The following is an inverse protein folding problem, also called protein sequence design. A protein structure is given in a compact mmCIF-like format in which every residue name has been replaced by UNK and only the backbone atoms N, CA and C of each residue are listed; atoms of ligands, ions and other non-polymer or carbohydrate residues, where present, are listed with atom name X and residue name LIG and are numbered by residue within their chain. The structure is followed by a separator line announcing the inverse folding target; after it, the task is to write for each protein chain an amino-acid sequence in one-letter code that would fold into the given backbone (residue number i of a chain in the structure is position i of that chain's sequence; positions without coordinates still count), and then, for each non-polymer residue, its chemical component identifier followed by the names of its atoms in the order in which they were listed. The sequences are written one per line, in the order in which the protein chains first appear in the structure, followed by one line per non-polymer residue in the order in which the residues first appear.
data_IF_913241542486
#
_entry.id   IF_913241542486
#
_cell.length_a   1.000
_cell.length_b   1.000
_cell.length_c   1.000
_cell.angle_alpha   90.00
_cell.angle_beta   90.00
_cell.angle_gamma   90.00
#
_symmetry.space_group_name_H-M   'P 1'
#
loop_
_entity.id
_entity.type
_entity.pdbx_description
1 polymer ?
#
# COMPACT_ATOMS: atom_id res chain seq x y z
N UNK A 1 0.84 22.60 20.60
CA UNK A 1 1.43 21.32 19.65
C UNK A 1 1.54 20.89 18.47
N UNK A 2 0.50 21.68 17.62
CA UNK A 2 0.01 21.90 16.25
C UNK A 2 1.18 22.02 15.18
N UNK A 3 1.57 23.45 15.88
CA UNK A 3 2.67 23.79 15.12
C UNK A 3 4.04 23.50 14.65
N UNK A 4 4.54 22.49 15.30
CA UNK A 4 5.58 21.91 15.62
C UNK A 4 5.63 21.18 14.27
N UNK A 5 5.09 20.47 14.40
CA UNK A 5 4.42 19.38 12.91
C UNK A 5 4.19 19.85 11.69
N UNK A 6 3.85 20.92 11.59
CA UNK A 6 3.59 22.01 10.43
C UNK A 6 4.97 22.93 9.99
N UNK A 7 5.89 22.73 10.55
CA UNK A 7 7.29 23.19 10.59
C UNK A 7 8.08 21.89 9.91
N UNK A 8 8.07 20.79 10.36
CA UNK A 8 8.76 19.45 10.36
C UNK A 8 8.07 19.15 8.83
N UNK A 9 7.28 19.40 8.36
CA UNK A 9 6.61 19.04 7.41
C UNK A 9 7.12 19.84 6.38
N UNK A 10 7.25 21.62 6.57
CA UNK A 10 7.37 22.45 5.46
C UNK A 10 9.06 22.07 5.23
N UNK A 11 9.79 21.61 5.70
CA UNK A 11 11.49 20.82 5.68
C UNK A 11 11.69 20.03 4.73
N UNK A 12 10.21 19.40 4.14
CA UNK A 12 10.62 18.14 3.16
C UNK A 12 9.83 18.35 1.50
N UNK A 13 10.93 18.99 0.99
CA UNK A 13 10.74 19.48 -0.43
C UNK A 13 9.89 18.49 -1.18
N UNK A 14 8.90 18.12 -0.79
CA UNK A 14 7.70 17.33 -1.84
C UNK A 14 6.52 18.20 -1.63
N UNK A 15 5.55 18.57 -3.04
CA UNK A 15 4.00 19.11 -2.55
C UNK A 15 3.77 18.00 -2.67
N UNK A 16 3.98 16.70 -2.63
CA UNK A 16 3.38 15.75 -2.34
C UNK A 16 2.69 15.68 -0.99
N UNK A 17 3.91 15.51 -0.07
CA UNK A 17 3.20 15.44 1.55
C UNK A 17 2.20 16.20 1.42
N UNK A 18 2.03 17.76 1.17
CA UNK A 18 1.12 18.90 1.51
C UNK A 18 -0.10 18.45 0.70
N UNK A 19 -0.23 17.83 -0.28
CA UNK A 19 -1.33 17.05 -0.85
C UNK A 19 -2.15 16.14 -0.26
N UNK A 20 -1.53 15.42 0.72
CA UNK A 20 -1.22 13.88 0.92
C UNK A 20 -2.02 14.41 2.19
N UNK A 21 -1.27 15.76 3.44
CA UNK A 21 -1.59 15.73 4.38
C UNK A 21 -3.41 16.89 4.17
N UNK A 22 -3.56 17.15 3.40
CA UNK A 22 -4.34 18.36 2.92
C UNK A 22 -5.88 17.06 2.57
N UNK A 23 -5.18 16.16 1.85
CA UNK A 23 -5.88 15.06 1.47
C UNK A 23 -6.50 14.51 2.56
N UNK A 24 -5.85 14.22 3.60
CA UNK A 24 -6.21 13.33 5.16
C UNK A 24 -6.72 14.30 5.87
N UNK A 25 -6.79 15.24 5.73
CA UNK A 25 -7.66 16.50 7.03
C UNK A 25 -9.02 16.81 5.98
N UNK A 26 -9.13 17.06 4.56
CA UNK A 26 -10.36 16.86 4.74
C UNK A 26 -10.96 15.33 4.71
N UNK A 27 -10.74 14.60 4.45
CA UNK A 27 -11.53 13.24 4.77
C UNK A 27 -11.93 13.21 6.69
N UNK A 28 -10.80 13.34 7.40
CA UNK A 28 -11.50 13.95 8.55
C UNK A 28 -12.29 14.77 8.66
N UNK A 29 -12.67 16.11 7.94
CA UNK A 29 -13.61 16.74 8.27
C UNK A 29 -14.90 16.55 7.71
N UNK A 30 -14.92 15.89 6.65
CA UNK A 30 -16.04 14.55 6.13
C UNK A 30 -16.80 13.60 6.67
N UNK A 31 -15.50 13.23 7.76
CA UNK A 31 -16.20 11.99 8.84
C UNK A 31 -16.69 12.86 9.95
N UNK A 32 -16.74 13.83 10.32
CA UNK A 32 -16.68 14.94 11.29
C UNK A 32 -18.16 15.46 10.87
N UNK A 33 -18.48 15.91 9.93
CA UNK A 33 -19.95 16.58 9.51
C UNK A 33 -20.69 15.31 9.38
N UNK A 34 -20.28 14.32 8.67
CA UNK A 34 -21.79 12.81 8.57
C UNK A 34 -21.85 12.85 10.53
N UNK A 35 -20.84 12.41 11.50
CA UNK A 35 -20.90 12.57 12.70
C UNK A 35 -21.72 13.62 13.61
N UNK A 36 -21.49 14.76 12.76
CA UNK A 36 -22.28 16.25 13.48
C UNK A 36 -23.86 16.17 12.90
N UNK A 37 -23.78 15.90 11.91
CA UNK A 37 -25.27 15.72 11.41
C UNK A 37 -25.94 14.18 11.63
N UNK A 38 -25.66 13.45 12.12
CA UNK A 38 -26.17 12.28 12.77
C UNK A 38 -26.36 12.10 14.25
N UNK A 39 -25.76 13.14 14.82
CA UNK A 39 -26.31 13.82 16.13
C UNK A 39 -27.41 14.52 16.34
N UNK A 40 -27.32 16.15 15.61
CA UNK A 40 -28.32 16.59 15.21
C UNK A 40 -29.44 16.30 14.80
N UNK A 41 -29.67 15.69 13.70
CA UNK A 41 -30.88 14.43 13.54
C UNK A 41 -31.21 13.44 14.67
N UNK A 42 -30.22 12.83 15.13
CA UNK A 42 -31.45 12.13 16.67
C UNK A 42 -31.33 13.07 17.63
N UNK A 43 -30.88 14.22 18.11
CA UNK A 43 -31.06 14.90 19.26
C UNK A 43 -32.50 15.88 18.88
N UNK A 44 -32.17 16.97 17.62
CA UNK A 44 -33.04 18.14 16.77
C UNK A 44 -34.70 16.64 16.88
N UNK A 45 -34.57 16.35 15.95
CA UNK A 45 -35.57 15.24 14.93
C UNK A 45 -35.96 14.12 15.61
N UNK A 46 -35.71 13.66 16.75
CA UNK A 46 -35.73 12.58 17.50
C UNK A 46 -36.07 10.94 16.38
N UNK A 47 -34.95 11.10 15.56
CA UNK A 47 -34.73 10.62 14.53
C UNK A 47 -34.20 8.95 14.80
N UNK A 48 -35.01 8.26 14.26
CA UNK A 48 -34.47 6.92 14.69
C UNK A 48 -32.74 6.55 14.23
N UNK A 49 -31.95 6.78 15.15
CA UNK A 49 -30.33 6.60 15.31
C UNK A 49 -30.17 5.37 14.88
N UNK A 50 -30.74 4.21 15.29
CA UNK A 50 -30.82 2.83 15.13
C UNK A 50 -30.39 2.72 13.84
N UNK A 51 -31.87 3.05 13.16
CA UNK A 51 -31.75 3.37 11.22
C UNK A 51 -30.75 3.83 10.85
N UNK A 52 -30.46 5.01 11.05
CA UNK A 52 -29.14 5.97 10.57
C UNK A 52 -27.54 5.28 10.74
N UNK A 53 -27.45 4.86 11.84
CA UNK A 53 -26.41 4.16 12.02
C UNK A 53 -26.25 2.33 11.53
N UNK A 54 -27.62 2.28 11.02
CA UNK A 54 -27.42 1.03 10.30
C UNK A 54 -27.51 1.37 8.67
N UNK A 55 -28.11 2.41 8.17
CA UNK A 55 -27.78 2.92 7.14
C UNK A 55 -26.13 2.95 6.86
N UNK A 56 -25.60 4.17 7.46
CA UNK A 56 -23.98 3.69 7.89
C UNK A 56 -23.58 2.91 7.36
N UNK A 57 -23.62 1.90 8.28
CA UNK A 57 -22.59 0.36 8.38
C UNK A 57 -22.90 -0.07 6.81
N UNK A 58 -24.09 -0.02 6.41
CA UNK A 58 -24.26 -0.77 4.80
C UNK A 58 -23.31 0.52 3.86
N UNK A 59 -23.04 1.69 3.97
CA UNK A 59 -22.64 2.43 3.28
C UNK A 59 -21.31 2.40 4.07
N UNK A 60 -20.47 2.49 5.02
CA UNK A 60 -19.44 1.75 5.10
C UNK A 60 -18.65 0.29 4.50
N UNK A 61 -19.61 -0.45 4.45
CA UNK A 61 -19.21 -1.72 4.18
C UNK A 61 -19.04 -1.37 2.26
N UNK A 62 -19.86 -0.89 1.85
CA UNK A 62 -19.64 -0.56 0.10
C UNK A 62 -18.23 -0.13 0.29
N UNK A 63 -17.74 1.02 1.29
CA UNK A 63 -16.35 1.64 1.07
C UNK A 63 -15.54 1.15 1.27
N UNK A 64 -16.26 -0.15 2.39
CA UNK A 64 -14.49 -1.02 2.82
C UNK A 64 -14.13 -1.63 1.66
N UNK A 65 -14.90 -2.68 1.15
CA UNK A 65 -14.88 -3.63 -0.36
C UNK A 65 -14.52 -2.63 -1.59
N UNK A 66 -14.70 -1.67 -1.27
CA UNK A 66 -14.07 -0.45 -2.17
C UNK A 66 -12.42 -0.58 -2.08
N UNK A 67 -11.81 -0.18 -1.19
CA UNK A 67 -11.16 0.15 -0.26
C UNK A 67 -9.90 -1.26 -0.35
N UNK A 68 -10.81 -2.30 -0.12
CA UNK A 68 -9.86 -3.49 0.36
C UNK A 68 -8.73 -3.59 -0.50
N UNK A 69 -8.62 -3.89 -1.86
CA UNK A 69 -7.17 -3.74 -2.81
C UNK A 69 -6.46 -2.74 -2.05
N UNK A 70 -6.52 -1.55 -2.31
CA UNK A 70 -5.38 -0.60 -1.74
C UNK A 70 -4.93 -0.99 -0.21
N UNK A 71 -5.80 -1.19 0.64
CA UNK A 71 -5.39 -1.60 2.15
C UNK A 71 -4.63 -2.65 2.49
N UNK A 72 -4.97 -3.87 1.31
CA UNK A 72 -4.36 -4.91 1.02
C UNK A 72 -3.04 -5.12 0.75
N UNK A 73 -2.75 -4.37 -0.37
CA UNK A 73 -1.05 -3.76 -0.92
C UNK A 73 -0.48 -2.77 0.18
N UNK A 74 -0.96 -1.88 1.17
CA UNK A 74 -0.61 -0.97 1.89
C UNK A 74 -0.32 -1.88 3.30
N UNK A 75 -0.71 -3.30 3.24
CA UNK A 75 -0.82 -3.87 4.36
C UNK A 75 0.68 -5.13 4.26
N UNK A 76 0.92 -5.55 2.47
CA UNK A 76 2.02 -5.79 1.58
C UNK A 76 3.06 -5.26 1.84
N UNK A 77 3.26 -4.37 1.93
CA UNK A 77 4.28 -3.22 2.20
C UNK A 77 4.76 -3.00 3.29
N UNK A 78 4.00 -3.50 4.65
CA UNK A 78 3.97 -3.57 5.85
C UNK A 78 4.73 -4.67 6.80
N UNK A 79 4.59 -5.63 5.42
CA UNK A 79 5.25 -6.92 5.47
C UNK A 79 6.26 -7.03 4.98
N UNK A 80 6.58 -6.80 3.87
CA UNK A 80 7.88 -6.98 3.34
C UNK A 80 8.61 -5.99 4.23
N UNK A 81 8.45 -4.68 4.74
CA UNK A 81 9.32 -4.05 5.78
C UNK A 81 9.56 -5.04 6.52
N UNK A 82 8.93 -5.49 7.55
CA UNK A 82 9.11 -6.58 8.93
C UNK A 82 9.79 -7.57 8.55
N UNK A 83 9.60 -8.47 7.43
CA UNK A 83 9.71 -9.82 7.14
C UNK A 83 11.13 -9.98 6.63
N UNK A 84 11.21 -9.01 5.58
CA UNK A 84 12.11 -8.50 4.78
C UNK A 84 12.50 -9.23 3.60
N UNK A 85 11.65 -10.16 3.29
CA UNK A 85 11.78 -11.35 2.01
C UNK A 85 12.68 -10.93 1.19
N UNK A 86 12.76 -9.88 0.51
CA UNK A 86 14.03 -9.19 -0.20
C UNK A 86 13.79 -7.71 0.32
N UNK A 87 15.41 -7.42 -0.49
CA UNK A 87 16.10 -5.53 -0.06
C UNK A 87 16.23 -4.87 -0.89
N UNK A 88 15.71 -3.62 -1.17
CA UNK A 88 16.51 -3.16 -2.07
C UNK A 88 17.49 -3.39 -2.95
N UNK A 89 18.10 -3.58 -4.20
CA UNK A 89 18.89 -3.65 -4.68
C UNK A 89 18.97 -5.60 -4.60
N UNK A 90 18.39 -6.37 -4.09
CA UNK A 90 17.82 -7.71 -4.66
C UNK A 90 17.97 -7.86 -5.58
N UNK A 91 18.14 -8.93 -6.21
CA UNK A 91 17.79 -9.72 -7.66
C UNK A 91 16.82 -10.85 -7.23
N UNK A 92 15.44 -10.94 -7.81
CA UNK A 92 14.29 -11.47 -7.02
C UNK A 92 13.89 -12.26 -8.97
N UNK A 93 13.10 -13.13 -8.66
CA UNK A 93 12.18 -14.19 -9.40
C UNK A 93 11.35 -13.92 -9.45
N UNK A 94 10.19 -13.27 -9.67
CA UNK A 94 9.23 -13.21 -9.51
C UNK A 94 8.20 -13.61 -10.62
N UNK A 95 7.07 -15.16 -10.31
CA UNK A 95 6.48 -15.29 -11.87
C UNK A 95 7.24 -15.22 -13.05
N UNK A 96 8.46 -15.32 -13.19
CA UNK A 96 9.34 -15.17 -14.79
C UNK A 96 9.85 -14.27 -14.63
N UNK A 97 9.22 -13.02 -14.10
CA UNK A 97 10.40 -11.70 -14.33
C UNK A 97 11.45 -11.34 -13.30
N UNK A 98 12.61 -11.90 -14.20
CA UNK A 98 13.70 -11.19 -13.36
C UNK A 98 13.80 -10.27 -13.32
N UNK A 99 14.58 -9.62 -11.89
CA UNK A 99 14.94 -8.19 -12.41
C UNK A 99 15.47 -8.01 -10.90
N UNK A 100 15.99 -6.88 -10.96
CA UNK A 100 16.54 -6.30 -9.35
C UNK A 100 15.68 -5.02 -8.88
N UNK A 101 15.20 -5.18 -7.37
CA UNK A 101 14.31 -4.57 -6.79
C UNK A 101 15.10 -3.05 -6.64
N UNK A 102 14.53 -2.10 -7.41
CA UNK A 102 14.54 -0.86 -7.08
C UNK A 102 14.10 0.16 -6.09
N UNK A 103 12.76 -0.08 -6.16
CA UNK A 103 12.17 1.05 -4.60
C UNK A 103 10.82 -0.01 -4.24
N UNK A 104 10.97 0.14 -3.31
CA UNK A 104 9.58 -0.26 -2.13
C UNK A 104 8.64 0.66 -2.19
N UNK A 105 7.22 0.69 -2.72
CA UNK A 105 6.26 2.18 -2.12
C UNK A 105 5.74 1.47 -1.39
N UNK A 106 4.71 2.62 -1.16
CA UNK A 106 3.20 2.10 -0.04
C UNK A 106 2.30 1.24 -0.91
N UNK A 107 2.18 1.06 -1.90
CA UNK A 107 1.22 -0.07 -2.31
C UNK A 107 2.16 -1.07 -3.49
N UNK A 108 2.93 -0.72 -4.30
CA UNK A 108 3.84 -1.63 -5.21
C UNK A 108 5.20 -1.19 -5.60
N UNK A 109 5.77 -2.13 -5.79
CA UNK A 109 7.35 -2.60 -5.79
C UNK A 109 7.60 -2.15 -7.55
N UNK A 110 8.62 -1.60 -7.58
CA UNK A 110 9.47 -1.22 -9.05
C UNK A 110 10.45 -2.37 -8.78
N UNK A 111 10.55 -3.18 -9.84
CA UNK A 111 11.54 -4.15 -10.18
C UNK A 111 12.28 -3.75 -11.30
N UNK A 112 13.69 -3.57 -11.31
CA UNK A 112 13.98 -3.50 -12.85
C UNK A 112 14.59 -4.45 -13.47
N UNK A 113 14.33 -4.68 -14.95
CA UNK A 113 14.43 -5.75 -15.78
C UNK A 113 15.76 -6.27 -16.40
N UNK A 114 16.21 -6.83 -16.79
CA UNK A 114 17.94 -7.35 -17.52
C UNK A 114 17.90 -6.66 -18.71
N UNK A 115 16.34 -6.51 -19.49
CA UNK A 115 15.83 -5.45 -20.32
C UNK A 115 16.07 -3.81 -20.20
N UNK A 116 16.55 -3.40 -18.28
CA UNK A 116 16.23 -2.18 -18.22
C UNK A 116 15.10 -1.58 -18.10
N UNK A 117 14.48 -2.06 -18.33
CA UNK A 117 12.79 -1.71 -18.15
C UNK A 117 11.87 -1.82 -16.63
N UNK A 118 11.13 -1.28 -16.64
CA UNK A 118 10.52 -0.76 -15.14
C UNK A 118 9.03 -2.17 -15.14
N UNK A 119 9.13 -3.06 -14.18
CA UNK A 119 7.96 -3.75 -14.06
C UNK A 119 7.89 -3.26 -12.54
N UNK A 120 6.08 -2.84 -12.47
CA UNK A 120 5.83 -2.51 -11.31
C UNK A 120 5.22 -3.22 -10.99
N UNK A 121 4.82 -3.91 -9.77
CA UNK A 121 4.12 -5.26 -9.08
C UNK A 121 3.69 -4.64 -7.40
N UNK A 122 2.12 -4.87 -7.54
CA UNK A 122 1.19 -4.28 -6.46
C UNK A 122 1.95 -5.18 -5.31
N UNK A 123 2.34 -4.77 -3.92
CA UNK A 123 2.50 -5.47 -2.99
C UNK A 123 2.05 -6.70 -2.27
N UNK A 124 0.78 -6.72 -2.32
CA UNK A 124 -0.08 -7.49 -2.40
C UNK A 124 0.73 -9.07 -2.67
N UNK A 125 0.70 -9.25 -4.05
CA UNK A 125 1.08 -9.94 -4.81
C UNK A 125 2.53 -10.71 -4.80
N UNK A 126 3.64 -9.67 -3.97
CA UNK A 126 4.64 -10.05 -4.13
C UNK A 126 4.78 -10.91 -2.68
N UNK A 127 3.97 -10.72 -1.81
CA UNK A 127 3.59 -11.56 -0.54
C UNK A 127 2.94 -13.11 -0.30
N UNK A 128 2.37 -12.50 -1.05
CA UNK A 128 1.06 -13.96 -1.49
C UNK A 128 1.54 -15.08 -2.34
N UNK A 129 2.47 -15.00 -3.56
CA UNK A 129 3.00 -15.37 -4.51
C UNK A 129 4.13 -15.81 -3.86
N UNK A 130 4.47 -16.87 -4.20
CA UNK A 130 5.92 -17.38 -4.26
C UNK A 130 7.16 -16.10 -4.42
N UNK A 131 8.03 -15.98 -4.04
CA UNK A 131 8.94 -15.14 -4.63
C UNK A 131 10.38 -15.86 -4.47
N UNK A 132 11.24 -16.00 -5.49
CA UNK A 132 12.56 -16.71 -5.14
C UNK A 132 13.52 -15.35 -5.18
N UNK A 133 14.57 -15.20 -4.21
CA UNK A 133 15.36 -14.56 -3.66
C UNK A 133 16.67 -14.94 -4.51
N UNK A 134 17.20 -14.36 -5.81
CA UNK A 134 18.25 -15.04 -6.10
C UNK A 134 19.47 -14.55 -5.59
N UNK A 135 19.57 -12.91 -5.08
CA UNK A 135 21.01 -12.79 -4.34
C UNK A 135 20.93 -13.55 -3.21
N UNK A 136 19.58 -14.13 -2.39
CA UNK A 136 20.65 -14.78 -1.19
C UNK A 136 20.59 -16.49 -1.55
N UNK A 137 20.74 -16.45 -2.64
CA UNK A 137 21.09 -17.83 -3.08
C UNK A 137 22.55 -18.29 -2.68
N UNK A 138 22.47 -19.32 -1.84
CA UNK A 138 24.10 -19.63 -1.32
C UNK A 138 24.79 -20.17 -2.82
N UNK A 139 23.79 -21.22 -3.40
CA UNK A 139 24.68 -21.87 -4.76
C UNK A 139 24.12 -21.50 -6.44
N UNK A 140 24.92 -21.69 -6.83
CA UNK A 140 23.99 -20.83 -8.94
C UNK A 140 23.90 -22.36 -9.15
N UNK A 141 23.18 -23.16 -9.54
CA UNK A 141 23.22 -24.36 -10.74
C UNK A 141 23.75 -23.66 -12.26
N UNK A 142 25.12 -24.28 -12.56
CA UNK A 142 25.10 -24.59 -13.77
C UNK A 142 24.83 -25.89 -14.29
N UNK A 143 23.90 -25.52 -15.95
CA UNK A 143 23.79 -26.37 -16.38
C UNK A 143 24.59 -26.57 -18.01
N UNK A 144 24.83 -27.34 -18.03
CA UNK A 144 25.50 -27.95 -19.25
C UNK A 144 25.35 -28.89 -20.21
N UNK A 145 24.99 -28.74 -21.29
CA UNK A 145 24.56 -29.94 -22.25
C UNK A 145 25.89 -29.99 -23.23
N UNK A 146 26.08 -31.47 -22.97
CA UNK A 146 27.23 -32.27 -23.92
C UNK A 146 26.46 -32.53 -25.05
N UNK A 147 26.96 -32.32 -26.10
CA UNK A 147 26.62 -33.13 -27.12
C UNK A 147 27.62 -34.19 -27.26
N UNK A 148 27.27 -35.69 -27.51
CA UNK A 148 28.40 -36.25 -27.41
C UNK A 148 27.86 -36.91 -29.18
N UNK A 149 28.87 -36.36 -29.83
CA UNK A 149 28.48 -36.92 -31.61
C UNK A 149 29.13 -37.77 -31.58
#
# INVERSE_FOLDING_TARGET
VGERWLEKAAATDSKLDDQLVQFAIDGIKVLLVIFAVMFALGAVFKANVTALVGGLGIGGLAVALAAQESLANLLGSFTIFLDKPFTVGDVVDFNGIVGTIEKVGFRSTRIRTLDKSYVTVPNKALVTAPLNNITESTHRRARFFIGLT
#
